data_IF_753303362260
#
_entry.id   IF_753303362260
#
_cell.length_a   1.000
_cell.length_b   1.000
_cell.length_c   1.000
_cell.angle_alpha   90.00
_cell.angle_beta   90.00
_cell.angle_gamma   90.00
#
_symmetry.space_group_name_H-M   'P 1'
#
loop_
_entity.id
_entity.type
_entity.pdbx_description
1 polymer ?
#
# COMPACT_ATOMS: atom_id res chain seq x y z
N UNK A 1 -32.72 -38.87 -39.86
CA UNK A 1 -31.53 -37.51 -39.72
C UNK A 1 -31.63 -36.55 -38.98
N UNK A 2 -32.14 -36.42 -37.95
CA UNK A 2 -33.14 -35.78 -37.05
C UNK A 2 -31.97 -35.47 -35.37
N UNK A 3 -31.44 -36.44 -35.31
CA UNK A 3 -31.07 -36.82 -34.15
C UNK A 3 -29.63 -36.33 -33.93
N UNK A 4 -28.77 -36.36 -35.20
CA UNK A 4 -27.47 -36.39 -35.42
C UNK A 4 -26.97 -34.24 -35.52
N UNK A 5 -27.96 -33.60 -35.75
CA UNK A 5 -28.25 -32.68 -36.10
C UNK A 5 -28.57 -31.56 -34.55
N UNK A 6 -29.64 -32.33 -33.89
CA UNK A 6 -29.53 -31.84 -32.01
C UNK A 6 -28.24 -32.19 -31.24
N UNK A 7 -27.65 -33.24 -31.59
CA UNK A 7 -26.24 -33.36 -30.94
C UNK A 7 -25.11 -32.43 -30.93
N UNK A 8 -24.88 -31.87 -32.21
CA UNK A 8 -24.12 -30.79 -33.11
C UNK A 8 -24.38 -29.63 -32.74
N UNK A 9 -25.82 -28.54 -31.87
CA UNK A 9 -25.98 -27.59 -31.73
C UNK A 9 -25.90 -27.72 -30.05
N UNK A 10 -25.87 -28.62 -29.42
CA UNK A 10 -24.76 -28.70 -28.00
C UNK A 10 -23.69 -28.80 -28.18
N UNK A 11 -22.95 -29.20 -28.85
CA UNK A 11 -21.68 -29.46 -29.02
C UNK A 11 -21.00 -28.01 -29.25
N UNK A 12 -22.19 -26.83 -30.20
CA UNK A 12 -21.48 -25.77 -30.44
C UNK A 12 -21.54 -24.70 -29.32
N UNK A 13 -22.89 -25.20 -28.56
CA UNK A 13 -23.12 -23.87 -27.26
C UNK A 13 -22.31 -24.14 -25.97
N UNK A 14 -21.49 -25.08 -26.24
CA UNK A 14 -20.43 -25.00 -25.12
C UNK A 14 -19.11 -24.77 -25.42
N UNK A 15 -18.80 -23.95 -26.51
CA UNK A 15 -17.59 -23.59 -26.78
C UNK A 15 -17.51 -21.45 -26.91
N UNK A 16 -18.44 -21.35 -26.23
CA UNK A 16 -18.70 -19.42 -26.04
C UNK A 16 -18.15 -19.29 -24.95
N UNK A 17 -18.71 -19.84 -23.54
CA UNK A 17 -18.56 -19.93 -22.15
C UNK A 17 -16.56 -20.12 -21.75
N UNK A 18 -16.14 -19.39 -22.65
CA UNK A 18 -15.02 -18.87 -21.88
C UNK A 18 -14.98 -17.51 -20.76
N UNK A 19 -15.41 -17.57 -19.90
CA UNK A 19 -15.11 -16.96 -18.35
C UNK A 19 -14.10 -15.57 -19.26
N UNK A 20 -14.47 -14.20 -19.23
CA UNK A 20 -14.05 -13.36 -19.26
C UNK A 20 -13.25 -13.11 -18.31
N UNK A 21 -11.84 -14.56 -17.70
CA UNK A 21 -10.86 -13.70 -16.85
C UNK A 21 -10.47 -12.93 -17.17
N UNK A 22 -10.83 -11.81 -18.00
CA UNK A 22 -9.94 -10.57 -18.32
C UNK A 22 -10.18 -9.74 -16.21
N UNK A 23 -9.72 -10.61 -15.66
CA UNK A 23 -9.00 -10.10 -14.17
C UNK A 23 -7.73 -9.82 -15.14
N UNK A 24 -7.94 -8.31 -15.22
CA UNK A 24 -6.50 -7.66 -15.75
C UNK A 24 -5.86 -7.92 -14.28
N UNK A 25 -4.86 -8.87 -13.89
CA UNK A 25 -3.62 -8.99 -13.26
C UNK A 25 -2.92 -7.98 -13.72
N UNK A 26 -2.78 -7.26 -12.86
CA UNK A 26 -2.16 -5.44 -13.12
C UNK A 26 -0.86 -6.97 -12.35
N UNK A 27 0.61 -6.58 -13.18
CA UNK A 27 1.54 -7.27 -12.86
C UNK A 27 2.03 -7.39 -11.68
N UNK A 28 2.16 -7.53 -10.87
CA UNK A 28 2.80 -7.91 -9.36
C UNK A 28 3.22 -6.59 -9.03
N UNK A 29 3.12 -5.76 -7.81
CA UNK A 29 3.52 -4.43 -7.89
C UNK A 29 4.85 -4.99 -6.96
N UNK A 30 6.32 -4.61 -7.31
CA UNK A 30 7.60 -4.91 -7.26
C UNK A 30 7.70 -4.60 -5.82
N UNK A 31 6.81 -3.65 -5.31
CA UNK A 31 7.43 -2.23 -4.59
C UNK A 31 6.28 -1.54 -3.69
N UNK A 32 6.44 -1.31 -2.68
CA UNK A 32 5.19 -0.06 -2.09
C UNK A 32 5.88 0.97 -1.44
N UNK A 33 5.67 2.22 -2.01
CA UNK A 33 6.59 3.41 -1.11
C UNK A 33 5.26 4.31 -1.08
N UNK A 34 5.18 4.46 0.67
CA UNK A 34 4.15 5.45 1.24
C UNK A 34 4.70 7.11 1.47
N UNK A 35 3.74 7.76 1.13
CA UNK A 35 3.70 9.20 1.35
C UNK A 35 2.92 10.07 2.25
N UNK A 36 2.98 10.89 3.03
CA UNK A 36 1.43 11.55 3.80
C UNK A 36 1.91 11.63 5.42
N UNK A 37 0.37 11.69 6.18
CA UNK A 37 0.30 12.01 6.97
C UNK A 37 -0.24 11.16 8.42
N UNK A 38 -0.14 11.26 9.80
CA UNK A 38 -0.76 10.48 10.63
C UNK A 38 -1.64 9.36 10.18
N UNK A 39 -2.63 9.54 8.91
CA UNK A 39 -3.24 8.53 8.03
C UNK A 39 -2.52 7.12 7.93
N UNK A 40 -1.44 7.34 7.85
CA UNK A 40 -0.48 6.51 7.12
C UNK A 40 0.77 6.20 7.77
N UNK A 41 0.92 6.56 8.44
CA UNK A 41 2.39 7.51 9.25
C UNK A 41 2.70 5.70 10.56
N UNK A 42 3.90 4.79 9.77
CA UNK A 42 4.14 4.12 10.10
C UNK A 42 4.98 4.06 11.42
N UNK A 43 5.38 4.92 11.74
CA UNK A 43 5.71 5.34 13.38
C UNK A 43 7.15 6.36 12.95
N UNK A 44 7.05 7.39 12.07
CA UNK A 44 8.46 7.56 11.88
C UNK A 44 8.42 9.23 12.79
N UNK A 45 7.04 9.79 13.23
CA UNK A 45 6.85 10.97 14.07
C UNK A 45 7.23 10.36 15.39
N UNK A 46 6.42 8.95 15.49
CA UNK A 46 7.10 8.35 16.93
C UNK A 46 8.28 8.21 17.61
N UNK A 47 9.30 7.68 16.15
CA UNK A 47 10.21 7.79 16.36
C UNK A 47 11.52 8.73 16.95
N UNK A 48 10.75 9.56 16.46
CA UNK A 48 11.19 11.41 16.94
C UNK A 48 10.97 11.68 18.54
N UNK A 49 10.26 10.63 18.91
CA UNK A 49 9.29 10.72 20.28
C UNK A 49 8.71 11.88 20.33
N UNK A 50 7.47 12.00 19.32
CA UNK A 50 6.80 13.20 19.08
C UNK A 50 5.24 12.10 18.92
N UNK A 51 4.14 12.63 19.46
CA UNK A 51 2.83 11.94 18.86
C UNK A 51 2.81 10.35 18.91
N UNK A 52 1.34 9.82 18.52
CA UNK A 52 1.38 8.37 18.49
C UNK A 52 1.61 7.69 19.68
N UNK A 53 1.25 8.70 20.91
CA UNK A 53 1.68 7.87 22.37
C UNK A 53 1.21 6.75 22.77
N UNK A 54 1.15 5.71 22.59
CA UNK A 54 0.86 4.32 23.21
C UNK A 54 0.03 5.08 25.01
N UNK A 55 0.07 5.85 25.60
CA UNK A 55 -0.66 6.33 26.57
C UNK A 55 -2.34 6.78 26.37
N UNK A 56 -2.47 7.33 25.08
CA UNK A 56 -3.60 8.01 24.17
C UNK A 56 -4.07 5.85 23.29
N UNK A 57 -3.68 5.38 23.55
CA UNK A 57 -3.82 4.30 22.92
C UNK A 57 -3.58 3.79 21.45
N UNK A 58 -3.07 4.46 21.18
CA UNK A 58 -2.36 4.64 19.62
C UNK A 58 -0.90 3.40 19.49
N UNK A 59 -1.26 2.44 18.62
CA UNK A 59 -0.10 0.78 18.37
C UNK A 59 0.68 1.23 17.77
N UNK A 60 1.81 0.47 18.41
CA UNK A 60 3.00 0.50 17.71
C UNK A 60 3.37 1.89 16.09
N UNK A 61 3.39 3.00 17.27
CA UNK A 61 3.79 4.29 16.35
C UNK A 61 2.61 4.85 15.50
N UNK A 62 1.68 4.27 15.28
CA UNK A 62 0.35 4.77 14.60
C UNK A 62 -0.21 5.78 15.33
N UNK A 63 -1.01 6.09 14.23
CA UNK A 63 -2.03 7.18 14.51
C UNK A 63 -3.36 6.17 14.77
N UNK A 64 -3.57 5.33 14.78
CA UNK A 64 -4.81 4.24 15.34
C UNK A 64 -4.56 3.19 15.96
N UNK A 65 -5.68 2.66 16.44
CA UNK A 65 -5.11 1.56 17.59
C UNK A 65 -5.44 0.21 16.96
N UNK A 66 -4.31 0.44 15.72
CA UNK A 66 -3.81 -1.48 15.02
C UNK A 66 -2.76 -0.73 13.79
N UNK A 67 -3.13 -1.60 12.74
CA UNK A 67 -2.79 -1.38 11.35
C UNK A 67 -3.39 -0.15 10.69
N UNK A 68 -2.45 0.87 10.37
CA UNK A 68 -3.35 1.55 9.29
C UNK A 68 -3.41 0.95 7.90
N UNK A 69 -4.35 1.99 6.99
CA UNK A 69 -4.32 1.22 5.42
C UNK A 69 -3.39 0.80 4.65
N UNK A 70 -2.26 1.43 4.80
CA UNK A 70 -0.96 1.11 3.96
C UNK A 70 -0.51 -0.27 4.71
N UNK A 71 -0.33 -0.11 6.17
CA UNK A 71 0.17 -1.65 6.60
C UNK A 71 -0.48 -2.64 6.34
N UNK A 72 -1.93 -2.74 6.16
CA UNK A 72 -2.73 -3.94 5.85
C UNK A 72 -2.92 -4.13 4.18
N UNK A 73 -2.54 -2.96 3.31
CA UNK A 73 -2.24 -3.45 1.63
C UNK A 73 -0.81 -3.64 1.79
N UNK A 74 0.15 -3.43 2.69
CA UNK A 74 1.83 -4.08 2.43
C UNK A 74 1.48 -5.42 2.81
N UNK A 75 0.72 -6.07 4.21
CA UNK A 75 0.21 -6.96 4.63
C UNK A 75 -0.35 -8.11 3.53
N UNK A 76 -1.14 -7.46 2.69
CA UNK A 76 -1.43 -8.30 1.34
C UNK A 76 -1.13 -8.56 0.61
N UNK A 77 -0.01 -8.08 0.46
CA UNK A 77 1.46 -7.69 -0.56
C UNK A 77 2.83 -8.61 -0.64
N UNK A 78 3.00 -8.33 0.77
CA UNK A 78 3.81 -9.04 1.19
C UNK A 78 4.31 -10.04 2.43
N UNK A 79 2.88 -9.39 2.98
CA UNK A 79 2.68 -10.52 4.37
C UNK A 79 3.21 -9.54 5.69
N UNK A 80 4.06 -8.61 5.60
CA UNK A 80 4.58 -7.68 6.38
C UNK A 80 4.20 -6.63 6.11
N UNK A 81 3.81 -5.82 7.79
CA UNK A 81 3.26 -4.14 7.48
C UNK A 81 4.42 -2.90 7.19
N UNK A 82 3.99 -2.16 6.74
CA UNK A 82 4.93 -0.77 6.11
C UNK A 82 5.86 -0.62 7.56
N UNK A 83 7.31 -0.14 6.97
CA UNK A 83 8.26 -0.18 8.35
C UNK A 83 8.91 1.69 7.79
N UNK A 84 8.18 2.08 8.91
CA UNK A 84 9.00 3.62 8.94
C UNK A 84 10.65 3.92 8.36
N UNK A 85 10.33 4.96 7.45
CA UNK A 85 11.48 5.27 6.61
C UNK A 85 12.76 5.82 7.74
N UNK A 86 12.64 6.27 9.16
CA UNK A 86 13.74 6.20 9.90
C UNK A 86 14.21 4.92 10.54
N UNK A 87 13.68 3.94 9.87
CA UNK A 87 13.74 2.36 10.72
C UNK A 87 14.42 1.96 9.12
N UNK A 88 14.47 2.46 8.11
CA UNK A 88 15.48 2.06 7.26
C UNK A 88 13.52 1.05 6.38
N UNK A 89 12.95 1.42 6.47
CA UNK A 89 11.75 0.89 5.60
C UNK A 89 11.27 1.62 4.31
N UNK A 90 9.80 1.79 3.69
CA UNK A 90 9.54 2.34 2.77
C UNK A 90 8.12 3.31 3.17
N UNK A 91 8.03 3.92 4.06
CA UNK A 91 7.20 4.45 4.51
C UNK A 91 7.46 5.58 5.34
N UNK A 92 7.55 6.97 3.96
CA UNK A 92 8.01 8.03 5.14
C UNK A 92 6.90 8.90 5.21
N UNK A 93 5.95 8.71 5.26
CA UNK A 93 4.67 9.68 5.43
C UNK A 93 5.11 10.30 7.29
N UNK A 94 4.55 11.46 7.78
CA UNK A 94 5.13 11.89 9.10
C UNK A 94 3.83 12.70 9.67
N UNK A 95 3.10 11.77 10.54
CA UNK A 95 2.17 12.21 11.59
C UNK A 95 2.01 14.13 11.62
N UNK A 96 1.20 14.69 10.68
CA UNK A 96 0.82 15.88 11.15
C UNK A 96 1.31 16.61 9.98
N UNK A 97 2.16 15.86 8.60
CA UNK A 97 2.49 16.72 7.46
C UNK A 97 1.20 17.56 6.82
N UNK A 98 1.96 18.05 5.84
CA UNK A 98 0.88 19.04 5.11
C UNK A 98 1.32 18.47 3.44
N UNK A 99 0.22 19.32 2.62
CA UNK A 99 0.85 18.95 1.11
C UNK A 99 1.65 20.11 0.30
N UNK A 100 1.89 21.05 1.39
CA UNK A 100 2.82 22.34 0.97
C UNK A 100 3.98 22.35 2.33
N UNK A 101 5.03 22.50 2.21
CA UNK A 101 6.12 22.93 3.01
C UNK A 101 5.51 24.08 4.33
N UNK A 102 5.36 23.98 5.18
CA UNK A 102 4.52 24.70 6.22
C UNK A 102 4.48 24.45 7.54
N UNK A 103 5.02 23.54 7.79
CA UNK A 103 5.52 22.24 9.48
C UNK A 103 7.34 22.20 9.26
N UNK A 104 7.90 21.59 10.75
CA UNK A 104 9.01 21.03 11.22
C UNK A 104 9.41 20.05 10.65
N UNK A 105 8.40 18.97 10.53
CA UNK A 105 8.31 17.69 10.07
C UNK A 105 8.27 17.49 8.38
N UNK A 106 8.83 16.61 8.05
CA UNK A 106 9.44 16.43 6.16
C UNK A 106 7.32 16.45 5.69
N UNK A 107 7.16 17.50 5.23
CA UNK A 107 5.57 17.47 4.11
C UNK A 107 5.76 16.77 2.95
N UNK A 108 4.97 16.54 2.43
CA UNK A 108 4.89 16.28 1.03
C UNK A 108 5.89 16.06 0.28
N UNK A 109 6.51 17.16 0.29
CA UNK A 109 7.72 17.80 -1.28
C UNK A 109 9.18 17.24 -0.32
N UNK A 110 9.20 17.48 0.73
CA UNK A 110 10.34 16.55 1.38
C UNK A 110 10.38 15.14 1.96
N UNK A 111 9.12 14.70 2.01
CA UNK A 111 9.11 13.50 1.82
C UNK A 111 9.41 12.80 0.43
N UNK A 112 9.01 13.19 -0.23
CA UNK A 112 9.41 13.04 -2.05
C UNK A 112 11.46 12.75 -1.99
N UNK A 113 11.77 13.64 -1.49
CA UNK A 113 13.10 14.11 -1.58
C UNK A 113 13.61 13.33 -0.42
N UNK A 114 13.32 12.81 0.80
CA UNK A 114 13.66 11.55 1.47
C UNK A 114 13.95 10.58 0.56
N UNK A 115 12.89 10.01 -0.23
CA UNK A 115 12.57 9.03 -0.79
C UNK A 115 13.59 9.05 -1.76
N UNK A 116 13.82 9.73 -2.64
CA UNK A 116 14.90 10.16 -3.73
C UNK A 116 16.16 10.10 -3.15
N UNK A 117 16.68 10.55 -2.13
CA UNK A 117 18.14 10.46 -1.63
C UNK A 117 18.53 8.83 -1.11
N UNK A 118 17.05 7.97 -0.72
CA UNK A 118 17.31 6.71 -0.83
C UNK A 118 17.92 5.81 -1.72
N UNK A 119 17.15 6.37 -2.99
CA UNK A 119 16.94 5.85 -4.27
C UNK A 119 18.67 6.21 -4.68
N UNK A 120 19.00 7.27 -4.87
CA UNK A 120 20.08 7.73 -4.91
C UNK A 120 21.44 6.77 -4.64
N UNK A 121 21.27 5.95 -3.15
CA UNK A 121 22.33 5.28 -2.69
C UNK A 121 22.04 3.86 -3.08
N UNK A 122 21.19 3.46 -3.97
CA UNK A 122 21.48 2.39 -4.45
C UNK A 122 19.73 1.34 -4.03
N UNK A 123 18.98 1.75 -3.20
CA UNK A 123 18.15 1.19 -2.42
C UNK A 123 17.94 0.78 -1.25
#
# INVERSE_FOLDING_TARGET
MIGRVAALLCAAAMTVAVPATAQTSAPPFSSLTVFGDSLVDAGNIRKLGLGADPALGYVDGRFTNGYDYTDLLSLAMYGTPTVASLNGGSNFAYGGARATPTTPIPDALEQVALYKAVIDKGG
#
